data_IF_815084085015
#
_entry.id   IF_815084085015
#
_cell.length_a   1.000
_cell.length_b   1.000
_cell.length_c   1.000
_cell.angle_alpha   90.00
_cell.angle_beta   90.00
_cell.angle_gamma   90.00
#
_symmetry.space_group_name_H-M   'P 1'
#
loop_
_entity.id
_entity.type
_entity.pdbx_description
1 polymer ?
#
# COMPACT_ATOMS: atom_id res chain seq x y z
N UNK A 1 16.01 4.89 -27.63
CA UNK A 1 17.24 5.77 -26.47
C UNK A 1 16.25 5.91 -25.72
N UNK A 2 16.36 5.31 -24.67
CA UNK A 2 15.87 5.21 -22.94
C UNK A 2 16.02 6.62 -22.43
N UNK A 3 15.69 8.29 -22.79
CA UNK A 3 15.66 9.25 -21.90
C UNK A 3 16.31 8.48 -20.26
N UNK A 4 17.41 8.42 -19.95
CA UNK A 4 17.90 8.31 -19.04
C UNK A 4 17.88 9.26 -17.86
N UNK A 5 16.45 9.59 -17.47
CA UNK A 5 16.21 10.36 -16.73
C UNK A 5 16.02 10.21 -15.06
N UNK A 6 16.94 11.08 -14.02
CA UNK A 6 17.79 10.40 -12.86
C UNK A 6 16.70 11.45 -12.18
N UNK A 7 15.73 10.73 -11.06
CA UNK A 7 15.45 11.49 -9.86
C UNK A 7 16.27 11.19 -8.51
N UNK A 8 17.19 11.96 -8.61
CA UNK A 8 18.31 11.86 -7.15
C UNK A 8 19.25 11.72 -7.19
N UNK A 9 19.62 11.44 -8.41
CA UNK A 9 20.58 9.93 -8.90
C UNK A 9 20.20 8.91 -9.11
N UNK A 10 19.37 8.50 -8.92
CA UNK A 10 18.05 7.46 -9.05
C UNK A 10 17.85 7.40 -10.54
N UNK A 11 17.86 5.95 -11.17
CA UNK A 11 17.21 5.58 -12.41
C UNK A 11 15.44 5.82 -12.10
N UNK A 12 14.98 6.77 -12.90
CA UNK A 12 13.28 6.88 -12.92
C UNK A 12 12.53 5.48 -12.95
N UNK A 13 13.44 5.19 -13.87
CA UNK A 13 12.64 3.42 -14.23
C UNK A 13 13.53 2.32 -14.46
N UNK A 14 14.11 1.88 -13.68
CA UNK A 14 15.28 0.90 -13.84
C UNK A 14 15.13 -0.09 -14.58
N UNK A 15 15.36 -1.22 -15.02
CA UNK A 15 15.19 -2.76 -15.61
C UNK A 15 14.15 -3.24 -14.31
N UNK A 16 13.10 -3.21 -14.67
CA UNK A 16 11.73 -4.19 -13.94
C UNK A 16 12.19 -5.53 -13.36
N UNK A 17 11.66 -5.90 -12.12
CA UNK A 17 12.06 -6.84 -11.29
C UNK A 17 10.63 -7.29 -10.67
N UNK A 18 10.15 -8.45 -10.66
CA UNK A 18 9.11 -8.60 -10.35
C UNK A 18 8.48 -8.73 -8.76
N UNK A 19 8.31 -8.40 -7.78
CA UNK A 19 8.15 -8.07 -6.43
C UNK A 19 9.11 -7.65 -5.60
N UNK A 20 10.21 -6.72 -6.45
CA UNK A 20 11.28 -6.19 -5.52
C UNK A 20 10.91 -4.95 -6.08
N UNK A 21 11.18 -3.85 -4.66
CA UNK A 21 11.19 -3.21 -4.80
C UNK A 21 12.05 -1.50 -6.24
N UNK A 22 10.68 -0.76 -6.48
CA UNK A 22 11.81 0.24 -7.70
C UNK A 22 13.04 0.85 -7.38
N UNK A 23 13.07 1.71 -6.24
CA UNK A 23 14.90 2.06 -5.72
C UNK A 23 15.09 1.52 -4.64
N UNK A 24 16.58 1.43 -4.68
CA UNK A 24 17.42 1.14 -3.76
C UNK A 24 17.27 0.91 -2.15
N UNK A 25 16.92 -0.30 -1.44
CA UNK A 25 16.45 -0.15 0.25
C UNK A 25 17.87 0.19 0.97
N UNK A 26 18.97 0.50 0.70
CA UNK A 26 20.44 0.77 1.17
C UNK A 26 20.33 2.22 1.68
N UNK A 27 19.77 2.88 0.75
CA UNK A 27 20.16 4.13 1.15
C UNK A 27 19.12 4.94 2.07
N UNK A 28 18.90 5.92 2.13
CA UNK A 28 18.04 6.58 3.09
C UNK A 28 16.50 7.40 1.96
N UNK A 29 17.47 7.87 0.83
CA UNK A 29 16.75 8.50 0.19
C UNK A 29 16.41 7.91 -1.09
N UNK A 30 16.35 5.96 -1.48
CA UNK A 30 15.74 5.48 -2.19
C UNK A 30 15.05 4.81 -1.18
N UNK A 31 14.72 4.44 0.19
CA UNK A 31 13.32 4.39 1.09
C UNK A 31 12.83 5.07 0.83
N UNK A 32 13.02 6.41 1.20
CA UNK A 32 11.82 7.58 1.09
C UNK A 32 11.38 7.06 -0.57
N UNK A 33 11.90 7.71 -1.47
CA UNK A 33 11.54 7.21 -2.98
C UNK A 33 10.52 6.24 -2.76
N UNK A 34 10.50 5.15 -2.42
CA UNK A 34 9.96 3.83 -2.33
C UNK A 34 8.89 4.39 -1.26
N UNK A 35 8.59 4.64 0.36
CA UNK A 35 7.48 5.30 0.72
C UNK A 35 6.77 6.20 -0.16
N UNK A 36 7.40 6.94 -1.09
CA UNK A 36 6.55 8.32 -1.79
C UNK A 36 5.20 7.33 -2.61
N UNK A 37 5.97 6.43 -3.34
CA UNK A 37 5.13 5.22 -4.29
C UNK A 37 4.44 4.67 -3.12
N UNK A 38 4.28 3.87 -2.23
CA UNK A 38 3.82 3.23 -1.15
C UNK A 38 2.28 3.78 -1.13
N UNK A 39 2.53 5.45 -0.43
CA UNK A 39 1.45 6.02 -0.14
C UNK A 39 0.71 7.53 -1.18
N UNK A 40 1.25 7.22 -2.29
CA UNK A 40 0.54 7.66 -3.41
C UNK A 40 -0.88 7.45 -3.62
N UNK A 41 -1.26 8.54 -3.19
CA UNK A 41 -3.04 8.90 -2.52
C UNK A 41 -3.52 8.42 -4.34
N UNK A 42 -3.19 8.82 -5.21
CA UNK A 42 -3.94 8.25 -6.78
C UNK A 42 -4.65 7.53 -7.27
N UNK A 43 -3.53 6.25 -6.62
CA UNK A 43 -4.09 4.61 -6.43
C UNK A 43 -5.57 4.57 -5.82
N UNK A 44 -5.81 5.68 -5.06
CA UNK A 44 -7.00 5.18 -4.58
C UNK A 44 -8.26 5.32 -5.45
N UNK A 45 -8.32 6.08 -6.38
CA UNK A 45 -8.73 6.38 -7.62
C UNK A 45 -9.05 5.40 -8.76
N UNK A 46 -8.14 4.48 -8.44
CA UNK A 46 -7.92 3.51 -9.71
C UNK A 46 -8.98 2.73 -9.79
N UNK A 47 -9.72 2.46 -10.67
CA UNK A 47 -10.71 1.68 -11.34
C UNK A 47 -10.54 -0.25 -10.95
N UNK A 48 -11.75 -1.05 -11.13
CA UNK A 48 -11.55 -2.12 -11.29
C UNK A 48 -10.88 -2.67 -12.07
N UNK A 49 -11.46 -2.59 -13.56
CA UNK A 49 -11.20 -2.54 -14.90
C UNK A 49 -9.12 -2.70 -14.83
N UNK A 50 -8.94 -1.28 -14.57
CA UNK A 50 -7.75 -1.22 -14.49
C UNK A 50 -6.78 -1.74 -13.66
N UNK A 51 -7.27 -1.85 -12.33
CA UNK A 51 -6.61 -3.07 -11.49
C UNK A 51 -6.04 -4.61 -12.17
N UNK A 52 -7.35 -5.01 -12.55
CA UNK A 52 -7.53 -6.06 -13.49
C UNK A 52 -6.13 -6.14 -14.34
N UNK A 53 -6.14 -5.17 -15.92
CA UNK A 53 -5.46 -4.67 -16.57
C UNK A 53 -3.93 -5.24 -16.37
N UNK A 54 -3.47 -4.51 -14.94
CA UNK A 54 -2.52 -4.08 -14.47
C UNK A 54 -1.66 -5.76 -13.67
N UNK A 55 -2.55 -6.41 -13.12
CA UNK A 55 -2.35 -7.87 -12.27
C UNK A 55 -2.35 -9.03 -13.77
N UNK A 56 -3.27 -8.70 -15.16
CA UNK A 56 -3.55 -9.18 -15.92
C UNK A 56 -1.82 -9.03 -16.69
N UNK A 57 -1.37 -8.34 -17.06
CA UNK A 57 -0.45 -7.62 -17.53
C UNK A 57 1.02 -7.98 -16.72
N UNK A 58 1.24 -8.20 -15.67
CA UNK A 58 2.28 -8.64 -14.77
C UNK A 58 1.92 -10.60 -14.62
N UNK A 59 1.24 -11.13 -14.49
CA UNK A 59 0.97 -12.35 -14.71
C UNK A 59 1.97 -12.60 -16.10
N UNK A 60 1.57 -11.95 -17.65
CA UNK A 60 1.88 -12.22 -18.69
C UNK A 60 3.68 -12.05 -18.87
N UNK A 61 3.73 -10.87 -18.04
CA UNK A 61 5.25 -11.09 -17.99
C UNK A 61 6.00 -12.09 -16.97
N UNK A 62 5.09 -12.66 -16.39
CA UNK A 62 5.74 -13.57 -15.26
C UNK A 62 5.50 -14.99 -15.76
N UNK A 63 4.94 -15.28 -17.44
CA UNK A 63 4.85 -16.33 -17.85
C UNK A 63 5.49 -15.99 -19.04
N UNK A 64 6.66 -15.32 -18.97
CA UNK A 64 7.50 -14.77 -20.62
C UNK A 64 6.76 -14.60 -21.86
N UNK A 65 5.47 -14.18 -21.39
CA UNK A 65 5.22 -13.42 -22.96
C UNK A 65 5.36 -12.53 -23.55
N UNK A 66 6.01 -11.72 -22.34
CA UNK A 66 6.49 -10.18 -23.16
C UNK A 66 7.80 -9.96 -22.81
N UNK A 67 8.80 -9.83 -24.03
CA UNK A 67 10.35 -9.63 -23.83
C UNK A 67 10.07 -7.80 -24.38
N UNK A 68 9.08 -7.26 -25.06
CA UNK A 68 8.94 -6.30 -25.65
C UNK A 68 7.85 -5.10 -24.88
N UNK A 69 7.76 -5.07 -23.67
CA UNK A 69 6.93 -4.02 -22.70
C UNK A 69 7.94 -2.82 -22.62
N UNK A 70 6.94 -1.59 -21.58
CA UNK A 70 8.07 -0.32 -21.64
C UNK A 70 8.60 -1.16 -19.92
N UNK A 71 9.38 -1.22 -19.30
CA UNK A 71 9.60 -1.01 -17.89
C UNK A 71 8.73 -0.49 -16.99
N UNK A 72 8.64 1.30 -17.12
CA UNK A 72 7.61 2.23 -16.96
C UNK A 72 6.64 1.44 -16.93
N UNK A 73 5.74 0.18 -17.53
CA UNK A 73 4.14 0.27 -17.92
C UNK A 73 4.78 -0.79 -16.44
N UNK A 74 5.05 -1.82 -16.24
CA UNK A 74 5.79 -2.94 -15.48
C UNK A 74 5.64 -2.02 -14.04
N UNK A 75 6.86 -1.46 -13.81
CA UNK A 75 6.81 -0.85 -13.04
C UNK A 75 5.31 0.16 -11.99
N UNK A 76 4.20 0.74 -13.07
CA UNK A 76 3.65 1.30 -12.67
C UNK A 76 2.26 0.40 -12.42
N UNK A 77 2.24 -0.85 -12.86
CA UNK A 77 1.30 -1.97 -12.73
C UNK A 77 1.65 -2.90 -11.36
N UNK A 78 3.28 -3.33 -11.40
CA UNK A 78 3.24 -3.53 -9.86
C UNK A 78 2.72 -2.44 -8.87
N UNK A 79 3.01 -0.90 -8.90
CA UNK A 79 3.04 -0.10 -8.06
C UNK A 79 1.24 -0.40 -7.87
N UNK A 80 0.26 -0.04 -8.65
CA UNK A 80 -1.35 -0.75 -8.59
C UNK A 80 -1.74 -1.44 -8.06
N UNK A 81 -1.39 -2.62 -8.29
CA UNK A 81 -1.05 -4.12 -7.96
C UNK A 81 -0.77 -4.17 -6.43
N UNK A 82 0.19 -3.95 -5.48
CA UNK A 82 0.82 -3.75 -4.28
C UNK A 82 -0.23 -2.67 -3.61
N UNK A 83 -0.55 -1.71 -4.00
CA UNK A 83 -1.55 -0.68 -3.38
C UNK A 83 -2.96 -1.08 -2.90
N UNK A 84 -3.34 -1.53 -3.93
CA UNK A 84 -4.67 -2.07 -3.90
C UNK A 84 -4.88 -3.55 -3.29
N UNK A 85 -4.19 -4.77 -3.96
CA UNK A 85 -3.94 -5.53 -3.28
C UNK A 85 -3.09 -6.38 -2.50
N UNK A 86 -3.50 -6.55 -1.33
CA UNK A 86 -2.93 -7.84 -0.19
C UNK A 86 -2.03 -8.67 -0.66
N UNK A 87 -0.56 -8.40 -0.06
CA UNK A 87 0.86 -9.03 -1.06
C UNK A 87 0.32 -10.63 -0.53
N UNK A 88 -0.35 -10.95 0.67
CA UNK A 88 -0.37 -12.52 1.28
C UNK A 88 -1.63 -13.05 0.45
N UNK A 89 -3.12 -11.87 1.11
CA UNK A 89 -4.48 -13.00 0.72
C UNK A 89 -4.37 -12.61 -1.08
N UNK A 90 -4.09 -11.88 -1.58
CA UNK A 90 -4.49 -11.39 -2.80
C UNK A 90 -5.87 -10.60 -2.76
N UNK A 91 -6.47 -10.50 -1.38
CA UNK A 91 -7.84 -9.48 -1.81
C UNK A 91 -7.80 -7.96 -1.49
N UNK A 92 -8.65 -7.63 -1.98
CA UNK A 92 -9.31 -6.22 -2.38
C UNK A 92 -8.93 -5.44 -0.55
N UNK A 93 -7.88 -4.35 -0.51
CA UNK A 93 -8.09 -3.75 0.75
C UNK A 93 -8.92 -2.20 0.07
N UNK A 94 -9.80 -2.29 1.45
CA UNK A 94 -10.50 -1.17 0.96
C UNK A 94 -9.50 0.26 1.32
N UNK A 95 -10.08 1.25 0.17
CA UNK A 95 -9.79 2.86 0.10
C UNK A 95 -9.03 3.67 1.46
N UNK A 96 -9.77 3.75 1.91
CA UNK A 96 -9.56 4.09 3.32
C UNK A 96 -8.85 3.46 4.11
N UNK A 97 -8.11 2.68 4.16
CA UNK A 97 -7.15 1.51 5.04
C UNK A 97 -5.50 1.08 4.26
N UNK A 98 -6.14 1.83 2.96
CA UNK A 98 -4.98 1.39 2.21
C UNK A 98 -3.71 2.40 2.54
N UNK A 99 -2.73 2.36 2.51
CA UNK A 99 -1.64 3.21 3.33
C UNK A 99 -1.20 3.86 1.91
N UNK A 100 -1.87 4.13 0.84
CA UNK A 100 -2.38 5.45 -0.04
C UNK A 100 -3.61 6.39 0.66
N UNK A 101 -4.07 5.67 1.66
CA UNK A 101 -5.55 6.28 2.23
C UNK A 101 -5.02 7.06 3.67
N UNK A 102 -4.18 6.45 4.35
CA UNK A 102 -3.17 6.71 5.09
C UNK A 102 -3.40 8.63 5.63
N UNK A 103 -2.72 8.99 4.37
CA UNK A 103 -2.62 10.43 4.73
C UNK A 103 -4.20 11.39 4.45
N UNK A 104 -4.41 11.00 3.17
CA UNK A 104 -6.04 11.59 2.90
C UNK A 104 -6.86 11.37 3.82
N UNK A 105 -7.24 10.27 4.83
CA UNK A 105 -8.23 9.71 5.53
C UNK A 105 -7.34 10.02 7.09
N UNK A 106 -6.76 10.03 7.06
CA UNK A 106 -5.98 10.39 8.54
C UNK A 106 -6.09 11.67 8.85
N UNK A 107 -5.77 12.90 7.46
CA UNK A 107 -5.74 14.25 7.86
C UNK A 107 -7.40 14.64 8.08
N UNK A 108 -8.10 14.40 7.43
CA UNK A 108 -9.75 14.93 8.17
C UNK A 108 -9.90 14.76 9.63
N UNK A 109 -9.77 13.65 10.21
CA UNK A 109 -9.56 13.30 11.52
C UNK A 109 -8.80 14.48 12.12
N UNK A 110 -7.75 14.65 11.74
CA UNK A 110 -6.38 15.30 12.81
C UNK A 110 -7.38 16.72 12.66
N UNK A 111 -7.56 17.15 11.42
CA UNK A 111 -8.35 18.35 11.08
C UNK A 111 -9.67 18.63 12.30
N UNK A 112 -10.41 17.95 12.30
CA UNK A 112 -11.77 17.54 13.00
C UNK A 112 -11.12 17.74 14.59
N UNK A 113 -9.99 17.24 14.83
CA UNK A 113 -9.52 17.47 16.31
C UNK A 113 -9.07 18.63 16.48
N UNK A 114 -8.34 19.47 15.82
CA UNK A 114 -8.22 20.70 15.50
C UNK A 114 -9.21 22.06 15.57
N UNK A 115 -10.03 22.06 15.06
CA UNK A 115 -11.41 22.44 15.68
C UNK A 115 -11.62 23.13 16.42
N UNK A 116 -11.66 24.32 16.70
CA UNK A 116 -11.37 25.35 17.65
C UNK A 116 -12.68 25.43 18.52
N UNK A 117 -13.11 25.46 19.55
CA UNK A 117 -14.01 25.27 21.20
C UNK A 117 -14.78 23.87 20.76
N UNK A 118 -13.77 22.74 20.47
CA UNK A 118 -14.72 21.04 20.48
C UNK A 118 -15.76 21.12 21.57
N UNK A 119 -17.18 20.61 21.51
CA UNK A 119 -17.65 20.38 22.16
C UNK A 119 -17.17 18.86 23.29
N UNK A 120 -17.50 18.53 24.35
CA UNK A 120 -16.55 16.75 24.87
C UNK A 120 -17.51 15.89 23.88
N UNK A 121 -18.14 16.02 23.51
CA UNK A 121 -18.91 15.02 22.45
C UNK A 121 -17.82 14.98 21.39
N UNK A 122 -17.58 16.21 20.67
CA UNK A 122 -16.73 16.22 19.50
C UNK A 122 -15.03 15.57 19.69
N UNK A 123 -14.77 15.72 20.55
CA UNK A 123 -13.73 15.38 21.38
C UNK A 123 -13.23 13.79 21.59
N UNK A 124 -14.36 13.11 22.25
CA UNK A 124 -14.45 11.57 22.18
C UNK A 124 -14.76 10.90 20.90
N UNK A 125 -15.56 11.55 19.77
CA UNK A 125 -16.40 11.00 18.21
C UNK A 125 -14.66 10.95 17.63
N UNK A 126 -13.67 12.35 17.50
CA UNK A 126 -12.68 12.34 16.88
C UNK A 126 -11.45 11.36 16.91
N UNK A 127 -11.75 10.95 18.61
CA UNK A 127 -10.83 10.51 19.31
C UNK A 127 -11.48 8.82 18.64
N UNK A 128 -12.00 8.35 18.86
CA UNK A 128 -12.57 7.14 19.00
C UNK A 128 -12.29 6.88 17.28
N UNK A 129 -12.87 8.12 16.29
CA UNK A 129 -12.39 7.93 14.97
C UNK A 129 -10.98 7.47 14.75
N UNK A 130 -10.25 8.35 15.40
CA UNK A 130 -8.67 7.96 15.11
C UNK A 130 -8.32 6.94 15.40
N UNK A 131 -8.31 6.39 16.58
CA UNK A 131 -8.21 5.06 17.33
C UNK A 131 -8.73 3.95 16.26
N UNK A 132 -9.90 3.86 15.69
CA UNK A 132 -10.34 3.03 14.73
C UNK A 132 -9.89 2.62 13.55
N UNK A 133 -9.49 4.30 13.43
CA UNK A 133 -8.96 4.59 11.94
C UNK A 133 -7.65 3.32 11.66
N UNK A 134 -7.01 4.02 12.92
CA UNK A 134 -5.31 3.38 13.22
C UNK A 134 -5.66 1.70 13.26
N UNK A 135 -6.45 1.59 14.35
CA UNK A 135 -6.42 -0.02 14.57
C UNK A 135 -6.79 -0.51 12.68
N UNK A 136 -7.86 -0.07 11.99
CA UNK A 136 -8.30 -0.44 11.08
C UNK A 136 -7.15 -0.65 10.01
N UNK A 137 -6.38 0.22 9.47
CA UNK A 137 -5.00 0.70 8.97
C UNK A 137 -4.07 -0.81 9.03
N UNK A 138 -3.88 -1.00 10.70
CA UNK A 138 -2.80 -1.89 11.14
C UNK A 138 -3.79 -3.36 10.58
N UNK A 139 -4.88 -3.02 10.78
CA UNK A 139 -5.54 -5.20 10.40
C UNK A 139 -5.41 -5.28 8.97
N UNK A 140 -5.68 -4.51 8.36
CA UNK A 140 -5.89 -3.98 6.66
C UNK A 140 -4.13 -4.47 6.07
N UNK A 141 -3.15 -3.78 7.07
CA UNK A 141 -1.52 -4.24 6.04
C UNK A 141 -0.80 -4.91 6.96
N UNK A 142 -1.35 -6.10 7.97
CA UNK A 142 -0.71 -6.69 8.73
C UNK A 142 -0.20 -7.71 8.17
N UNK A 143 1.17 -8.13 8.07
CA UNK A 143 1.20 -9.69 7.23
C UNK A 143 0.63 -10.49 7.78
N UNK A 144 -0.14 -10.92 7.44
CA UNK A 144 -1.19 -12.78 6.77
C UNK A 144 0.24 -14.06 7.37
N UNK A 145 1.12 -14.19 6.77
CA UNK A 145 1.88 -14.69 7.25
C UNK A 145 2.59 -14.94 8.81
N UNK A 146 2.08 -14.55 9.33
CA UNK A 146 2.21 -14.41 11.34
C UNK A 146 1.20 -15.10 11.51
N UNK A 147 1.52 -16.32 11.82
CA UNK A 147 0.62 -17.10 12.52
C UNK A 147 0.27 -16.23 13.48
N UNK A 148 -1.45 -16.05 13.79
CA UNK A 148 -2.14 -15.94 14.97
C UNK A 148 -2.34 -16.29 16.01
N UNK A 149 -1.25 -15.96 16.92
CA UNK A 149 -0.54 -16.84 18.68
C UNK A 149 -2.89 -16.56 19.16
N UNK A 150 -3.31 -15.94 18.52
CA UNK A 150 -4.81 -16.33 19.34
C UNK A 150 -5.56 -17.58 19.01
N UNK A 151 -5.10 -18.60 17.57
CA UNK A 151 -5.48 -19.60 17.10
C UNK A 151 -4.73 -20.54 18.20
N UNK A 152 -3.28 -20.57 18.65
CA UNK A 152 -2.67 -21.51 19.65
C UNK A 152 -3.13 -21.06 20.51
N UNK A 153 -3.58 -20.27 21.38
CA UNK A 153 -4.16 -20.24 22.49
C UNK A 153 -5.47 -20.79 22.93
N UNK A 154 -6.49 -20.61 21.66
CA UNK A 154 -7.16 -21.37 21.78
C UNK A 154 -7.56 -23.40 21.79
N UNK A 155 -6.41 -23.42 20.95
CA UNK A 155 -5.90 -24.75 20.53
C UNK A 155 -5.94 -25.22 22.30
N UNK A 156 -4.84 -24.61 22.46
CA UNK A 156 -4.00 -25.02 24.01
C UNK A 156 -5.63 -24.82 25.14
N UNK A 157 -6.26 -24.33 25.05
CA UNK A 157 -7.32 -24.33 26.04
C UNK A 157 -8.46 -25.59 25.80
N UNK A 158 -8.23 -25.96 24.73
CA UNK A 158 -9.03 -26.86 24.13
C UNK A 158 -8.77 -28.45 24.51
N UNK A 159 -7.27 -28.65 24.87
CA UNK A 159 -6.75 -29.70 25.61
C UNK A 159 -6.73 -29.77 26.65
N UNK A 160 -6.91 -28.52 27.86
CA UNK A 160 -7.31 -29.20 28.74
C UNK A 160 -8.75 -29.08 29.63
#
# INVERSE_FOLDING_TARGET
MANNETIFGFPKYPKFRLNEPRFPQDTFLGRYLHFLDVIDPRTLFTSNTRLKECVDLLNDFKAGKQLTRNDKELWHAQKIKCAILHPDTGEKVLPPFRMSGYVPFGWITVTGMLLPNPSWTTLLFWQWMNQSHNALVNYANRNATLVSYFNTFVELEAFL
#
